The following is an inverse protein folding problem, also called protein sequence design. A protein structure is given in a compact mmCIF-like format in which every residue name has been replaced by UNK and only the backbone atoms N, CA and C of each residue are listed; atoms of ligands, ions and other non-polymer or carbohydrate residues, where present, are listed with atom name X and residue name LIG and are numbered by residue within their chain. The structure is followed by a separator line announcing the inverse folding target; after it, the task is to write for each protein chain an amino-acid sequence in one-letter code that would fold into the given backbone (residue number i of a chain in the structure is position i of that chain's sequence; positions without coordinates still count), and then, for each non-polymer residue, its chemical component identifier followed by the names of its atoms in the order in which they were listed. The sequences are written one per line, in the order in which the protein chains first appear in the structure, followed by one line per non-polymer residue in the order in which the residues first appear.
data_IF_451342941700
#
_entry.id   IF_451342941700
#
_cell.length_a   1.000
_cell.length_b   1.000
_cell.length_c   1.000
_cell.angle_alpha   90.00
_cell.angle_beta   90.00
_cell.angle_gamma   90.00
#
_symmetry.space_group_name_H-M   'P 1'
#
loop_
_entity.id
_entity.type
_entity.pdbx_description
1 polymer ?
#
# COMPACT_ATOMS: atom_id res chain seq x y z
N UNK A 1 14.18 19.87 -5.96
CA UNK A 1 14.96 18.68 -5.37
C UNK A 1 14.19 17.90 -4.57
N UNK A 2 13.39 18.49 -3.49
CA UNK A 2 12.22 18.16 -2.86
C UNK A 2 11.19 17.13 -3.21
N UNK A 3 10.93 17.24 -4.39
CA UNK A 3 9.95 16.09 -4.95
C UNK A 3 11.02 15.01 -5.21
N UNK A 4 12.10 15.01 -5.74
CA UNK A 4 13.02 13.42 -5.61
C UNK A 4 13.36 13.38 -4.52
N UNK A 5 13.13 14.24 -3.44
CA UNK A 5 13.64 13.51 -1.72
C UNK A 5 12.56 12.51 -1.63
N UNK A 6 11.20 13.35 -1.40
CA UNK A 6 10.16 13.05 -1.01
C UNK A 6 9.70 11.40 -1.53
N UNK A 7 9.77 11.19 -2.70
CA UNK A 7 9.71 10.22 -3.81
C UNK A 7 10.70 8.97 -3.56
N UNK A 8 12.47 9.35 -3.07
CA UNK A 8 12.97 8.40 -3.01
C UNK A 8 13.00 7.84 -1.32
N UNK A 9 12.26 9.09 -0.23
CA UNK A 9 12.53 8.49 1.08
C UNK A 9 10.78 7.30 1.32
N UNK A 10 9.70 7.48 0.58
CA UNK A 10 8.84 7.17 0.40
C UNK A 10 9.46 5.45 0.21
N UNK A 11 10.49 5.32 -1.01
CA UNK A 11 10.44 3.95 -1.72
C UNK A 11 11.14 3.75 -0.21
N UNK A 12 12.01 4.03 0.36
CA UNK A 12 13.31 3.32 1.45
C UNK A 12 12.08 3.08 2.30
N UNK A 13 11.25 4.05 2.89
CA UNK A 13 10.44 3.76 4.11
C UNK A 13 9.55 2.77 3.68
N UNK A 14 9.16 2.34 2.10
CA UNK A 14 8.21 1.27 2.05
C UNK A 14 8.89 -0.53 2.00
N UNK A 15 10.10 0.22 1.40
CA UNK A 15 10.46 -1.76 1.58
C UNK A 15 11.31 -2.03 2.46
N UNK A 16 11.44 -1.46 3.68
CA UNK A 16 11.94 -1.27 4.67
C UNK A 16 10.77 -1.72 5.66
N UNK A 17 9.49 -1.22 5.70
CA UNK A 17 8.40 -1.58 6.63
C UNK A 17 7.94 -2.53 6.16
N UNK A 18 7.66 -2.93 4.86
CA UNK A 18 7.19 -3.74 4.39
C UNK A 18 7.82 -5.23 5.10
N UNK A 19 8.95 -5.36 4.72
CA UNK A 19 9.92 -6.32 5.28
C UNK A 19 9.33 -6.72 6.63
N UNK A 20 9.63 -5.60 7.42
CA UNK A 20 9.85 -5.77 9.00
C UNK A 20 8.38 -6.08 9.21
N UNK A 21 7.44 -6.03 8.71
CA UNK A 21 5.60 -6.37 8.47
C UNK A 21 5.74 -8.02 8.03
N UNK A 22 6.56 -8.18 7.44
CA UNK A 22 6.15 -9.93 6.57
C UNK A 22 7.31 -10.82 7.44
N UNK A 23 8.02 -10.02 8.31
CA UNK A 23 8.88 -10.56 9.41
C UNK A 23 8.11 -10.74 10.83
N UNK A 24 7.32 -9.92 10.77
CA UNK A 24 6.38 -9.82 12.24
C UNK A 24 5.44 -11.28 12.13
N UNK A 25 4.80 -11.10 10.84
CA UNK A 25 3.68 -11.99 10.27
C UNK A 25 4.05 -13.21 10.23
N UNK A 26 5.64 -13.79 10.54
CA UNK A 26 6.14 -14.74 10.23
C UNK A 26 5.95 -15.18 8.96
N UNK A 27 5.82 -14.45 7.89
CA UNK A 27 5.69 -15.12 6.31
C UNK A 27 7.06 -14.86 5.63
N UNK A 28 8.06 -14.36 6.06
CA UNK A 28 9.43 -14.47 5.97
C UNK A 28 10.17 -14.48 7.08
N UNK A 29 12.00 -14.52 7.11
CA UNK A 29 12.52 -14.18 8.25
C UNK A 29 13.86 -13.74 7.28
N UNK A 30 14.63 -12.77 8.00
CA UNK A 30 16.05 -11.21 7.20
C UNK A 30 16.63 -12.60 6.97
N UNK A 31 16.70 -13.93 6.89
CA UNK A 31 17.36 -15.32 6.61
C UNK A 31 17.47 -15.23 4.88
N UNK A 32 16.13 -15.66 5.06
CA UNK A 32 15.79 -15.66 3.58
C UNK A 32 16.01 -14.42 2.56
N UNK A 33 16.08 -13.82 2.84
CA UNK A 33 16.70 -12.66 2.08
C UNK A 33 17.87 -12.97 1.07
N UNK A 34 18.22 -13.02 -0.24
CA UNK A 34 19.66 -13.45 -0.74
C UNK A 34 20.44 -12.92 -0.15
N UNK A 35 21.56 -13.16 0.62
CA UNK A 35 23.03 -12.96 0.71
C UNK A 35 23.03 -12.27 0.41
N UNK A 36 23.37 -12.13 -1.35
CA UNK A 36 24.01 -11.21 -2.20
C UNK A 36 23.62 -9.56 -1.89
N UNK A 37 21.92 -9.71 -1.97
CA UNK A 37 21.48 -8.32 -1.28
C UNK A 37 22.09 -7.93 -0.06
N UNK A 38 21.42 -8.73 0.69
CA UNK A 38 22.23 -8.34 2.45
C UNK A 38 23.46 -8.01 2.69
N UNK A 39 24.50 -8.69 1.91
CA UNK A 39 25.92 -8.19 1.75
C UNK A 39 26.67 -6.62 1.09
N UNK A 40 25.36 -6.25 0.19
CA UNK A 40 25.00 -5.07 -0.28
C UNK A 40 24.83 -4.13 0.44
N UNK A 41 23.22 -4.02 0.91
CA UNK A 41 22.55 -3.16 1.48
C UNK A 41 22.91 -3.22 2.85
N UNK A 42 23.61 -4.48 3.57
CA UNK A 42 23.11 -4.79 5.64
C UNK A 42 22.30 -5.12 5.55
N UNK A 43 22.57 -6.55 6.89
CA UNK A 43 21.92 -7.55 7.19
C UNK A 43 20.74 -6.94 8.66
N UNK A 44 21.10 -6.12 8.78
CA UNK A 44 19.54 -5.19 9.79
C UNK A 44 19.03 -4.29 9.05
N UNK A 45 17.92 -4.60 9.27
CA UNK A 45 17.03 -2.87 8.82
C UNK A 45 17.89 -1.66 9.01
N UNK A 46 18.53 -1.23 9.96
CA UNK A 46 19.53 0.20 10.57
C UNK A 46 20.70 0.40 9.60
N UNK A 47 21.23 -1.14 9.61
CA UNK A 47 22.54 -0.68 8.29
C UNK A 47 21.76 -0.89 6.73
N UNK A 48 20.70 -1.46 6.20
CA UNK A 48 19.89 -1.28 5.10
C UNK A 48 19.55 0.20 4.76
N UNK A 49 19.02 0.69 6.04
CA UNK A 49 18.32 2.48 5.31
C UNK A 49 19.66 2.86 5.79
N UNK A 50 20.72 3.39 6.92
CA UNK A 50 22.21 3.76 6.63
C UNK A 50 23.07 3.53 5.03
N UNK A 51 23.05 2.49 4.64
CA UNK A 51 23.59 2.24 3.59
C UNK A 51 22.71 3.23 2.29
N UNK A 52 21.90 2.92 2.10
CA UNK A 52 20.79 3.39 1.25
C UNK A 52 20.53 4.86 1.07
N UNK A 53 20.85 5.50 2.80
CA UNK A 53 20.99 6.98 2.35
C UNK A 53 22.41 7.78 2.74
N UNK A 54 23.19 6.74 2.61
CA UNK A 54 24.93 7.73 2.93
C UNK A 54 24.89 7.39 1.49
N UNK A 55 24.29 6.59 0.35
CA UNK A 55 24.79 6.28 -0.83
C UNK A 55 24.14 7.54 -1.55
N UNK A 56 22.99 7.93 -1.09
CA UNK A 56 22.38 8.89 -1.75
C UNK A 56 23.27 10.27 -1.84
N UNK A 57 23.24 10.43 0.04
CA UNK A 57 24.65 11.73 0.39
C UNK A 57 25.42 12.29 -0.65
N UNK A 58 26.02 10.83 -0.44
CA UNK A 58 27.31 11.43 -1.23
C UNK A 58 27.21 11.26 -2.38
N UNK A 59 26.57 10.42 -3.32
CA UNK A 59 26.50 10.86 -4.59
C UNK A 59 25.27 11.95 -5.23
N UNK A 60 24.59 12.48 -4.47
CA UNK A 60 24.37 13.44 -5.07
C UNK A 60 25.49 14.98 -4.38
N UNK A 61 26.31 14.86 -3.52
CA UNK A 61 27.23 15.76 -3.68
C UNK A 61 28.30 15.95 -4.49
N UNK A 62 28.37 14.53 -4.97
CA UNK A 62 29.18 14.03 -6.12
C UNK A 62 28.63 14.96 -7.49
N UNK A 63 27.49 15.08 -7.34
CA UNK A 63 26.50 15.27 -8.66
C UNK A 63 26.47 16.86 -8.32
N UNK A 64 27.16 17.42 -7.76
CA UNK A 64 26.39 19.10 -7.75
C UNK A 64 25.17 19.37 -7.26
N UNK A 65 24.83 18.75 -6.63
CA UNK A 65 23.07 18.50 -5.98
C UNK A 65 22.27 18.98 -7.08
N UNK A 66 22.07 18.62 -8.44
CA UNK A 66 21.92 18.72 -9.59
C UNK A 66 20.64 17.84 -9.50
N UNK A 67 20.53 16.52 -8.57
CA UNK A 67 19.29 15.77 -9.19
C UNK A 67 19.71 14.57 -7.19
N UNK A 68 19.13 14.21 -6.71
CA UNK A 68 18.90 13.21 -6.10
C UNK A 68 18.98 12.15 -6.20
N UNK A 69 20.12 11.19 -6.00
CA UNK A 69 20.98 9.95 -7.02
C UNK A 69 21.58 9.12 -6.02
N UNK A 70 22.11 7.60 -6.77
CA UNK A 70 22.29 6.86 -5.57
C UNK A 70 23.11 5.97 -6.31
N UNK A 71 24.19 5.75 -5.86
CA UNK A 71 25.06 4.11 -6.56
C UNK A 71 24.37 3.74 -7.13
N UNK A 72 24.74 3.22 -8.97
CA UNK A 72 23.64 2.48 -9.58
C UNK A 72 23.88 0.85 -8.68
N UNK A 73 25.23 0.13 -8.07
CA UNK A 73 25.00 -0.85 -7.22
C UNK A 73 24.16 -0.90 -6.57
N UNK A 74 23.82 0.16 -5.21
CA UNK A 74 22.95 0.17 -3.96
C UNK A 74 21.28 0.01 -5.06
N UNK A 75 21.16 0.94 -5.72
CA UNK A 75 19.61 1.17 -6.74
C UNK A 75 19.54 0.04 -6.76
N UNK A 76 20.32 -0.76 -7.39
CA UNK A 76 20.11 -2.18 -8.31
C UNK A 76 19.30 -2.93 -6.81
N UNK A 77 20.51 -3.46 -5.91
CA UNK A 77 19.87 -4.48 -4.76
C UNK A 77 18.21 -3.61 -4.47
N UNK A 78 18.34 -2.48 -4.17
CA UNK A 78 17.55 -2.05 -3.44
C UNK A 78 16.06 -2.69 -4.39
N UNK A 79 16.55 -2.25 -5.80
CA UNK A 79 15.21 -2.81 -6.57
C UNK A 79 15.00 -4.46 -6.97
N UNK A 80 16.13 -4.89 -6.35
CA UNK A 80 16.26 -6.70 -6.42
C UNK A 80 15.54 -6.94 -4.95
N UNK A 81 15.79 -6.38 -4.07
CA UNK A 81 15.08 -6.58 -2.23
C UNK A 81 13.59 -6.35 -2.60
N UNK A 82 13.41 -4.91 -3.41
CA UNK A 82 11.93 -4.64 -3.49
C UNK A 82 10.99 -6.33 -4.53
N UNK A 83 12.05 -6.71 -5.82
CA UNK A 83 11.36 -7.57 -5.94
C UNK A 83 11.06 -9.05 -5.79
N UNK A 84 12.23 -9.19 -4.68
CA UNK A 84 11.53 -10.46 -3.97
C UNK A 84 10.49 -10.44 -2.83
N UNK A 85 10.56 -9.28 -2.01
CA UNK A 85 9.45 -9.21 -1.36
C UNK A 85 8.09 -8.91 -2.02
N UNK A 86 7.93 -8.87 -3.52
CA UNK A 86 7.00 -8.73 -4.19
C UNK A 86 6.70 -10.93 -4.32
N UNK A 87 7.63 -11.65 -4.97
CA UNK A 87 7.39 -12.36 -4.97
C UNK A 87 7.23 -13.65 -3.68
N UNK A 88 7.73 -13.01 -2.82
CA UNK A 88 7.88 -13.94 -1.56
C UNK A 88 6.55 -13.40 -0.74
N UNK A 89 6.26 -12.08 -0.39
CA UNK A 89 5.47 -12.00 0.57
C UNK A 89 3.86 -11.31 0.06
N UNK A 90 4.20 -10.16 -1.55
CA UNK A 90 2.73 -10.16 -2.06
C UNK A 90 2.11 -11.41 -2.85
N UNK A 91 2.95 -12.06 -3.30
CA UNK A 91 2.35 -12.95 -4.38
C UNK A 91 2.06 -14.13 -2.90
N UNK A 92 2.36 -14.28 -2.21
CA UNK A 92 2.49 -15.64 -0.96
C UNK A 92 0.94 -15.86 -1.07
N UNK A 93 0.59 -17.17 -1.28
CA UNK A 93 -0.84 -17.58 -1.20
C UNK A 93 -1.69 -17.11 0.00
N UNK A 94 -1.36 -16.99 0.90
CA UNK A 94 -2.52 -16.18 2.31
C UNK A 94 -2.77 -15.10 1.59
N UNK A 95 -2.05 -14.03 1.47
CA UNK A 95 -2.27 -12.51 1.11
C UNK A 95 -2.96 -12.42 -0.31
N UNK A 96 -2.60 -13.54 -0.73
CA UNK A 96 -3.47 -13.30 -2.53
C UNK A 96 -4.90 -13.66 -2.16
N UNK A 97 -5.36 -14.59 -1.35
CA UNK A 97 -6.76 -15.15 -0.99
C UNK A 97 -7.08 -13.88 -0.04
N UNK A 98 -6.70 -13.53 0.97
CA UNK A 98 -7.27 -12.30 1.58
C UNK A 98 -7.24 -11.23 0.25
N UNK A 99 -6.85 -10.71 -0.36
CA UNK A 99 -6.69 -9.53 -1.43
C UNK A 99 -7.68 -10.05 -2.40
N UNK A 100 -8.07 -11.17 -2.49
CA UNK A 100 -8.96 -11.58 -3.58
C UNK A 100 -10.74 -11.40 -2.85
N UNK A 101 -10.93 -11.78 -1.34
CA UNK A 101 -11.57 -11.11 -0.63
C UNK A 101 -12.13 -9.59 -0.42
N UNK A 102 -10.73 -8.98 -0.22
CA UNK A 102 -10.60 -7.55 0.07
C UNK A 102 -11.68 -6.94 -1.44
N UNK A 103 -11.00 -7.45 -2.61
CA UNK A 103 -11.26 -6.97 -3.74
C UNK A 103 -12.98 -7.06 -3.99
N UNK A 104 -13.58 -8.29 -3.56
CA UNK A 104 -14.61 -8.93 -3.43
C UNK A 104 -16.16 -8.24 -2.70
N UNK A 105 -15.46 -7.36 -1.86
CA UNK A 105 -16.00 -7.04 -0.61
C UNK A 105 -16.14 -5.55 -1.24
N UNK A 106 -15.12 -4.47 -1.84
CA UNK A 106 -14.45 -3.40 -2.44
C UNK A 106 -16.24 -3.15 -3.90
N UNK A 107 -16.31 -4.45 -4.68
CA UNK A 107 -16.87 -4.38 -5.50
C UNK A 107 -18.37 -4.83 -5.20
N UNK A 108 -18.89 -5.39 -4.29
CA UNK A 108 -19.75 -5.53 -3.94
C UNK A 108 -20.60 -4.55 -3.25
N UNK A 109 -19.85 -3.49 -2.42
CA UNK A 109 -20.09 -2.08 -1.92
C UNK A 109 -20.79 -1.50 -2.90
N UNK A 110 -19.41 -1.55 -4.07
CA UNK A 110 -19.42 -0.54 -5.18
C UNK A 110 -21.05 -0.88 -6.00
N UNK A 111 -20.85 -1.73 -6.32
CA UNK A 111 -22.19 -2.33 -7.08
C UNK A 111 -23.62 -1.88 -6.07
N UNK A 112 -23.06 -2.20 -4.78
CA UNK A 112 -24.69 -1.77 -3.91
C UNK A 112 -25.19 0.01 -4.24
N UNK A 113 -23.57 1.28 -3.82
CA UNK A 113 -24.15 2.12 -3.96
C UNK A 113 -24.29 2.59 -5.24
N UNK A 114 -23.53 1.96 -6.31
CA UNK A 114 -24.28 2.40 -7.63
C UNK A 114 -25.72 2.41 -7.96
N UNK A 115 -26.27 1.42 -7.46
CA UNK A 115 -27.84 0.84 -7.26
C UNK A 115 -28.88 2.02 -6.70
N UNK A 116 -27.91 2.06 -5.36
CA UNK A 116 -28.56 3.01 -4.20
C UNK A 116 -28.33 4.60 -4.22
N UNK A 117 -27.90 5.02 -5.17
CA UNK A 117 -26.78 5.69 -4.66
C UNK A 117 -27.22 7.39 -4.13
N UNK A 118 -28.51 7.30 -3.73
CA UNK A 118 -29.44 8.56 -2.95
C UNK A 118 -29.39 7.96 -1.79
N UNK A 119 -29.04 6.74 -1.69
CA UNK A 119 -28.23 6.37 -0.02
C UNK A 119 -26.97 6.93 0.44
N UNK A 120 -25.86 7.53 -0.43
CA UNK A 120 -24.85 8.11 0.03
C UNK A 120 -24.93 9.53 0.53
N UNK A 121 -24.30 9.65 1.90
CA UNK A 121 -24.24 10.48 2.06
C UNK A 121 -24.02 11.67 1.60
N UNK A 122 -24.61 13.16 2.23
CA UNK A 122 -24.53 14.37 1.13
C UNK A 122 -24.59 14.25 -0.45
N UNK A 123 -24.82 12.84 -1.06
CA UNK A 123 -25.09 12.55 -2.31
C UNK A 123 -26.11 14.05 -3.01
N UNK A 124 -27.43 14.33 -2.52
CA UNK A 124 -28.52 15.80 -2.62
C UNK A 124 -27.80 16.66 -2.83
N UNK A 125 -26.99 16.63 -1.33
CA UNK A 125 -26.36 18.17 -1.16
C UNK A 125 -25.26 18.45 -2.25
N UNK A 126 -24.21 17.18 -2.86
CA UNK A 126 -23.12 17.71 -3.96
C UNK A 126 -23.74 17.50 -5.15
N UNK A 127 -25.15 16.96 -5.10
CA UNK A 127 -26.22 17.25 -6.95
C UNK A 127 -26.27 18.98 -7.31
N UNK A 128 -27.17 19.15 -5.58
CA UNK A 128 -26.84 20.78 -5.79
C UNK A 128 -25.87 21.57 -6.07
N UNK A 129 -25.19 21.71 -5.37
CA UNK A 129 -23.65 22.33 -5.28
C UNK A 129 -23.42 22.56 -6.65
N UNK A 130 -23.39 21.06 -7.31
CA UNK A 130 -22.35 20.90 -8.91
C UNK A 130 -23.42 20.80 -10.02
N UNK A 131 -24.59 21.25 -9.84
CA UNK A 131 -24.98 21.31 -10.63
C UNK A 131 -25.58 19.37 -11.24
N UNK A 132 -24.34 18.97 -11.33
CA UNK A 132 -24.13 16.93 -11.95
C UNK A 132 -23.35 16.65 -10.89
N UNK A 133 -23.95 15.30 -10.88
CA UNK A 133 -22.97 14.44 -10.04
C UNK A 133 -23.07 12.55 -10.59
N UNK A 134 -22.64 12.03 -10.92
CA UNK A 134 -22.75 10.99 -11.51
C UNK A 134 -23.10 10.15 -10.40
N UNK A 135 -24.19 9.30 -10.96
CA UNK A 135 -23.71 8.43 -9.96
C UNK A 135 -22.61 7.09 -9.40
N UNK A 136 -21.71 7.05 -10.66
CA UNK A 136 -20.98 6.09 -10.77
C UNK A 136 -19.21 6.97 -9.95
N UNK A 137 -19.66 7.63 -10.19
CA UNK A 137 -18.37 9.15 -9.09
C UNK A 137 -18.71 8.69 -8.06
N UNK A 138 -19.88 9.13 -7.73
CA UNK A 138 -20.50 9.12 -6.67
C UNK A 138 -20.17 7.73 -5.44
N UNK A 139 -20.40 6.62 -6.19
CA UNK A 139 -20.50 5.35 -5.69
C UNK A 139 -18.54 5.45 -5.38
N UNK A 140 -17.54 5.56 -6.12
CA UNK A 140 -16.37 5.84 -6.74
C UNK A 140 -15.89 6.24 -5.21
N UNK A 141 -16.01 7.76 -5.01
CA UNK A 141 -15.59 8.64 -3.97
C UNK A 141 -16.07 8.13 -2.74
N UNK A 142 -17.55 7.65 -2.59
CA UNK A 142 -17.41 7.09 -1.31
C UNK A 142 -16.85 5.83 -0.94
N UNK A 143 -16.95 4.93 -1.50
CA UNK A 143 -16.16 3.53 -1.31
C UNK A 143 -14.42 3.87 -1.22
N UNK A 144 -14.31 4.69 -2.09
CA UNK A 144 -12.42 5.34 -1.92
C UNK A 144 -12.38 5.87 -0.59
N UNK A 145 -13.59 6.31 0.25
CA UNK A 145 -13.04 7.13 1.10
C UNK A 145 -13.16 6.16 2.44
N UNK A 146 -13.50 5.23 1.85
CA UNK A 146 -13.72 4.26 3.14
C UNK A 146 -12.46 3.51 3.76
N UNK A 147 -12.33 3.71 5.14
CA UNK A 147 -11.38 3.32 5.77
C UNK A 147 -11.88 1.73 5.73
N UNK A 148 -10.72 0.59 6.14
CA UNK A 148 -10.74 -0.66 5.86
C UNK A 148 -11.65 -1.20 7.01
N UNK A 149 -11.81 -0.80 8.41
CA UNK A 149 -12.63 -1.48 9.30
C UNK A 149 -13.98 -1.35 9.17
N UNK A 150 -14.04 0.14 8.38
CA UNK A 150 -15.46 0.96 7.30
C UNK A 150 -16.18 0.01 6.41
N UNK A 151 -15.38 0.09 6.17
CA UNK A 151 -15.85 -1.02 4.46
C UNK A 151 -16.15 -2.49 5.11
N UNK A 152 -15.26 -3.01 5.85
CA UNK A 152 -15.99 -4.18 6.56
C UNK A 152 -17.99 -4.07 6.92
N UNK A 153 -17.52 -3.32 7.92
CA UNK A 153 -18.49 -3.17 9.04
C UNK A 153 -19.70 -3.05 8.21
N UNK A 154 -19.62 -2.04 7.16
CA UNK A 154 -20.29 -1.56 6.15
C UNK A 154 -21.01 -3.45 5.52
N UNK A 155 -19.86 -4.00 4.76
CA UNK A 155 -20.21 -4.57 4.06
C UNK A 155 -20.98 -5.92 5.08
N UNK A 156 -20.67 -6.41 6.19
CA UNK A 156 -21.11 -7.00 6.71
C UNK A 156 -22.97 -6.65 7.29
N UNK A 157 -22.81 -5.30 7.24
CA UNK A 157 -24.50 -4.54 7.87
C UNK A 157 -25.27 -5.39 6.73
N UNK A 158 -24.71 -5.19 5.70
CA UNK A 158 -25.79 -5.02 4.02
C UNK A 158 -25.47 -6.23 3.62
N UNK A 159 -24.92 -7.57 3.76
CA UNK A 159 -24.83 -8.38 3.07
C UNK A 159 -25.46 -9.70 4.15
N UNK A 160 -24.82 -9.66 5.57
CA UNK A 160 -24.53 -10.53 6.34
C UNK A 160 -26.03 -10.36 6.98
N UNK A 161 -27.04 -11.48 6.89
CA UNK A 161 -28.09 -11.59 7.64
C UNK A 161 -27.73 -11.76 9.71
N UNK A 162 -28.11 -10.88 10.28
CA UNK A 162 -28.10 -11.42 11.84
C UNK A 162 -28.80 -12.42 12.16
N UNK A 163 -28.74 -13.27 12.70
CA UNK A 163 -29.47 -14.67 13.23
C UNK A 163 -30.33 -13.46 14.03
N UNK A 164 -31.87 -14.33 14.47
CA UNK A 164 -32.65 -13.68 15.40
C UNK A 164 -32.25 -14.01 16.77
N UNK A 165 -31.60 -13.84 17.74
CA UNK A 165 -31.46 -14.11 19.07
C UNK A 165 -33.31 -14.03 19.94
N UNK A 166 -33.44 -14.85 19.85
CA UNK A 166 -34.45 -15.26 20.84
C UNK A 166 -33.94 -15.43 21.98
N UNK A 167 -33.90 -14.42 22.52
CA UNK A 167 -33.65 -15.09 24.15
C UNK A 167 -35.40 -15.55 24.80
#
# INVERSE_FOLDING_TARGET
LEGEIVRIADKIAYINHDLEDAVRAKLISENDIPRDIRSVLGETKSERITTIVKSIIYSTIDNNYQHIVMEEKIYKNMYRLRQWLFDNVYLAKPVVEELEKGKGILKALYEYYLKNYHLIPYYEKYLQLWGEYDPKQAAVDYVAGMTDRFALKTYEKIFIPKGWHIL
#
